data_IF_733456234873
#
_entry.id   IF_733456234873
#
_cell.length_a   1.000
_cell.length_b   1.000
_cell.length_c   1.000
_cell.angle_alpha   90.00
_cell.angle_beta   90.00
_cell.angle_gamma   90.00
#
_symmetry.space_group_name_H-M   'P 1'
#
loop_
_entity.id
_entity.type
_entity.pdbx_description
1 polymer ?
#
# COMPACT_ATOMS: atom_id res chain seq x y z
N UNK A 1 -21.03 -26.22 3.48
CA UNK A 1 -19.37 -26.16 2.58
C UNK A 1 -18.84 -24.92 3.25
N UNK A 2 -18.17 -25.12 3.99
CA UNK A 2 -17.27 -24.17 5.35
C UNK A 2 -16.52 -23.72 4.33
N UNK A 3 -16.79 -21.84 4.25
CA UNK A 3 -15.56 -21.04 4.75
C UNK A 3 -14.48 -21.30 3.74
N UNK A 4 -14.15 -20.11 2.98
CA UNK A 4 -12.72 -19.96 2.41
C UNK A 4 -11.43 -20.34 3.68
N UNK A 5 -10.73 -20.71 3.80
CA UNK A 5 -9.64 -20.36 3.98
C UNK A 5 -8.60 -20.09 2.78
N UNK A 6 -8.90 -18.23 3.07
CA UNK A 6 -7.90 -17.49 2.52
C UNK A 6 -7.02 -17.35 3.79
N UNK A 7 -5.72 -17.29 3.31
CA UNK A 7 -4.28 -17.09 4.06
C UNK A 7 -4.37 -16.08 4.57
N UNK A 8 -5.00 -15.58 5.52
CA UNK A 8 -5.48 -13.94 6.39
C UNK A 8 -3.52 -13.93 7.47
N UNK A 9 -2.66 -14.78 7.64
CA UNK A 9 -1.38 -14.85 8.05
C UNK A 9 -0.39 -13.90 7.34
N UNK A 10 -0.70 -14.18 5.95
CA UNK A 10 0.42 -13.46 5.48
C UNK A 10 0.31 -11.99 4.36
N UNK A 11 -0.71 -11.78 4.37
CA UNK A 11 -0.81 -9.98 3.83
C UNK A 11 -0.86 -9.07 5.03
N UNK A 12 -1.22 -9.84 6.22
CA UNK A 12 -1.17 -9.03 7.35
C UNK A 12 -0.03 -8.36 7.79
N UNK A 13 1.12 -9.29 8.04
CA UNK A 13 2.79 -9.52 8.43
C UNK A 13 3.43 -8.63 6.96
N UNK A 14 3.22 -8.70 6.01
CA UNK A 14 3.49 -7.99 4.98
C UNK A 14 2.96 -6.60 5.15
N UNK A 15 1.62 -5.80 5.33
CA UNK A 15 1.45 -4.78 5.85
C UNK A 15 1.98 -4.03 6.99
N UNK A 16 2.24 -4.92 7.64
CA UNK A 16 3.22 -4.28 9.48
C UNK A 16 4.43 -3.79 8.93
N UNK A 17 5.39 -4.78 8.08
CA UNK A 17 6.56 -4.71 7.56
C UNK A 17 6.57 -3.24 6.94
N UNK A 18 5.94 -3.48 6.10
CA UNK A 18 5.75 -1.92 5.27
C UNK A 18 5.77 -1.03 5.98
N UNK A 19 4.68 -0.70 6.86
CA UNK A 19 4.68 0.65 7.61
C UNK A 19 5.57 0.45 8.52
N UNK A 20 6.74 -0.27 9.23
CA UNK A 20 7.30 -0.16 9.97
C UNK A 20 8.54 0.09 9.67
N UNK A 21 8.94 -0.15 8.21
CA UNK A 21 10.09 0.72 7.28
C UNK A 21 9.64 1.82 7.07
N UNK A 22 8.50 2.38 6.34
CA UNK A 22 8.19 3.54 6.31
C UNK A 22 8.11 4.46 7.50
N UNK A 23 7.86 3.84 8.26
CA UNK A 23 8.35 5.02 9.17
C UNK A 23 9.89 4.95 10.01
N UNK A 24 10.86 4.04 9.58
CA UNK A 24 11.64 4.19 9.97
C UNK A 24 12.81 5.00 8.83
N UNK A 25 11.86 5.16 7.80
CA UNK A 25 12.69 6.01 6.50
C UNK A 25 12.16 7.39 6.99
N UNK A 26 11.12 7.87 7.21
CA UNK A 26 10.70 9.29 7.62
C UNK A 26 11.19 9.58 8.86
N UNK A 27 11.18 9.13 10.08
CA UNK A 27 12.51 9.04 11.29
C UNK A 27 13.95 9.26 11.17
N UNK A 28 14.79 8.68 10.15
CA UNK A 28 15.89 9.12 9.18
C UNK A 28 15.77 10.43 8.92
N UNK A 29 14.67 10.80 7.66
CA UNK A 29 14.91 11.87 7.06
C UNK A 29 14.38 12.55 7.92
N UNK A 30 14.36 12.97 9.55
CA UNK A 30 14.41 13.85 9.90
C UNK A 30 15.58 14.01 11.28
N UNK A 31 16.29 13.56 10.52
CA UNK A 31 17.33 12.91 11.66
C UNK A 31 17.21 12.36 13.25
N UNK A 32 15.97 12.13 13.24
CA UNK A 32 15.68 11.49 14.50
C UNK A 32 16.39 9.97 15.06
N UNK A 33 17.03 9.97 16.40
CA UNK A 33 16.89 8.31 17.18
C UNK A 33 15.90 7.78 17.30
N UNK A 34 16.13 6.12 17.25
CA UNK A 34 14.76 5.70 18.05
C UNK A 34 14.22 6.30 19.34
N UNK A 35 15.00 6.90 20.04
CA UNK A 35 14.92 6.96 21.51
C UNK A 35 14.40 8.53 21.31
N UNK A 36 14.97 9.54 20.97
CA UNK A 36 13.80 10.95 20.15
C UNK A 36 12.11 10.72 19.71
N UNK A 37 12.46 9.54 18.70
CA UNK A 37 11.13 9.44 18.31
C UNK A 37 10.63 8.98 19.43
N UNK A 38 10.28 7.79 20.30
CA UNK A 38 10.27 7.45 21.54
C UNK A 38 9.67 8.10 22.21
N UNK A 39 10.43 9.26 22.90
CA UNK A 39 10.51 10.14 23.51
C UNK A 39 8.96 10.87 22.81
N UNK A 40 9.24 11.67 21.67
CA UNK A 40 8.03 12.57 21.23
C UNK A 40 6.66 12.06 20.96
N UNK A 41 6.63 10.60 20.76
CA UNK A 41 5.24 9.92 20.94
C UNK A 41 4.84 9.16 22.05
N UNK A 42 5.94 9.66 23.09
CA UNK A 42 5.96 8.74 23.89
C UNK A 42 5.77 7.16 24.34
N UNK A 43 6.41 6.74 23.70
CA UNK A 43 7.07 5.19 23.77
C UNK A 43 8.49 4.77 23.91
N UNK A 44 8.71 3.67 24.43
CA UNK A 44 9.69 3.06 24.95
C UNK A 44 10.68 3.06 23.49
N UNK A 45 11.84 3.06 23.48
CA UNK A 45 12.80 3.32 22.29
C UNK A 45 12.38 1.46 21.86
N UNK A 46 12.42 0.50 23.07
CA UNK A 46 12.32 -0.67 22.22
C UNK A 46 11.41 -1.03 21.59
N UNK A 47 10.00 -0.55 21.70
CA UNK A 47 9.01 -0.92 21.07
C UNK A 47 9.26 0.03 20.11
N UNK A 48 9.62 1.74 19.57
CA UNK A 48 9.45 1.77 18.48
C UNK A 48 10.87 0.88 17.38
N UNK A 49 11.99 0.39 18.21
CA UNK A 49 12.58 -0.52 17.32
C UNK A 49 11.59 -1.69 16.67
N UNK A 50 10.65 -2.67 17.91
CA UNK A 50 10.31 -3.05 17.19
C UNK A 50 8.50 -3.13 16.16
N UNK A 51 8.37 -1.74 16.46
CA UNK A 51 7.22 -0.89 15.11
C UNK A 51 8.22 -0.97 13.98
N UNK A 52 9.72 -0.82 13.90
CA UNK A 52 10.73 -0.67 12.75
C UNK A 52 10.76 -1.40 11.78
N UNK A 53 10.69 -2.77 12.53
CA UNK A 53 11.08 -4.43 11.85
C UNK A 53 10.14 -5.44 11.58
N UNK A 54 8.98 -4.46 12.00
CA UNK A 54 7.51 -5.42 11.75
C UNK A 54 7.12 -6.18 12.86
N UNK A 55 7.90 -6.16 13.94
CA UNK A 55 7.45 -6.79 15.20
C UNK A 55 6.19 -6.89 15.80
N UNK A 56 5.60 -4.97 15.75
CA UNK A 56 4.72 -4.81 16.13
C UNK A 56 3.74 -4.48 15.46
N UNK A 57 2.64 -5.10 15.74
CA UNK A 57 0.97 -4.54 15.07
C UNK A 57 0.53 -3.11 15.96
N UNK A 58 0.82 -2.07 15.74
CA UNK A 58 0.67 -0.90 16.12
C UNK A 58 -0.97 -0.09 15.53
N UNK A 59 -1.64 0.11 16.64
CA UNK A 59 -2.99 0.95 16.66
C UNK A 59 -2.71 2.15 15.73
N UNK A 60 -4.15 2.33 15.39
CA UNK A 60 -4.98 3.52 14.56
C UNK A 60 -3.84 4.29 15.28
N UNK A 61 -4.73 4.79 16.50
CA UNK A 61 -3.91 5.35 17.35
C UNK A 61 -2.45 5.97 17.38
N UNK A 62 -1.83 4.84 17.49
CA UNK A 62 -0.22 4.66 17.56
C UNK A 62 0.06 5.04 16.18
N UNK A 63 -0.23 4.68 15.34
CA UNK A 63 0.06 5.48 13.74
C UNK A 63 -0.58 7.32 13.98
N UNK A 64 -1.20 7.47 14.22
CA UNK A 64 -1.60 9.20 14.15
C UNK A 64 -0.67 9.61 15.23
N UNK A 65 -0.09 9.26 16.42
CA UNK A 65 0.89 9.92 16.81
C UNK A 65 2.26 10.12 16.33
N UNK A 66 2.41 8.84 15.28
CA UNK A 66 3.92 8.79 14.43
C UNK A 66 3.33 10.20 13.48
N UNK A 67 2.33 10.05 12.64
CA UNK A 67 1.75 11.10 11.76
C UNK A 67 2.28 11.91 12.34
N UNK A 68 2.01 12.83 13.62
CA UNK A 68 1.88 13.98 14.15
C UNK A 68 3.31 13.95 14.68
N UNK A 69 4.27 13.52 14.69
CA UNK A 69 5.51 13.24 15.48
C UNK A 69 6.34 13.60 14.26
N UNK A 70 5.74 12.61 13.27
CA UNK A 70 6.88 13.43 12.00
C UNK A 70 6.38 14.09 11.18
N UNK A 71 5.02 14.87 11.42
CA UNK A 71 4.39 16.07 10.46
C UNK A 71 4.08 15.51 8.86
N UNK A 72 3.94 14.42 8.29
CA UNK A 72 3.67 13.71 7.26
C UNK A 72 2.24 14.00 7.30
N UNK A 73 1.47 13.65 5.52
CA UNK A 73 0.52 12.72 5.56
C UNK A 73 0.36 11.41 6.15
N UNK A 74 -0.87 11.16 6.27
CA UNK A 74 -1.39 9.67 6.62
C UNK A 74 -0.66 8.31 5.39
N UNK A 75 -0.70 8.55 4.10
CA UNK A 75 -0.65 8.17 3.12
C UNK A 75 0.80 7.79 3.09
N UNK A 76 1.91 8.93 3.68
CA UNK A 76 3.07 8.89 3.52
C UNK A 76 3.49 7.74 4.60
N UNK A 77 2.92 7.35 5.62
CA UNK A 77 3.10 6.36 6.62
C UNK A 77 2.95 5.23 5.99
N UNK A 78 1.69 4.90 5.70
CA UNK A 78 1.27 3.67 4.56
C UNK A 78 1.95 3.26 3.45
N UNK A 79 2.85 4.25 3.05
CA UNK A 79 3.85 3.31 2.17
C UNK A 79 2.89 2.81 1.24
N UNK A 80 1.94 3.35 0.76
CA UNK A 80 1.34 3.46 -0.96
C UNK A 80 2.39 4.25 -1.09
N UNK A 81 3.18 2.79 -2.10
CA UNK A 81 3.91 4.01 -3.20
C UNK A 81 2.60 4.41 -4.51
N UNK A 82 3.21 5.61 -4.50
CA UNK A 82 1.83 6.34 -5.42
C UNK A 82 2.14 5.56 -6.81
N UNK A 83 0.33 4.84 -6.90
CA UNK A 83 0.25 3.70 -7.59
C UNK A 83 1.13 4.94 -9.19
N UNK A 84 1.55 3.94 -9.73
CA UNK A 84 2.69 4.01 -10.97
C UNK A 84 1.31 4.59 -12.15
N UNK A 85 1.73 5.48 -12.56
CA UNK A 85 0.38 6.01 -13.55
C UNK A 85 -0.36 5.08 -14.29
N UNK A 86 0.68 3.60 -14.73
CA UNK A 86 0.01 2.43 -15.26
C UNK A 86 -0.83 2.13 -14.16
N UNK A 87 -0.94 1.62 -12.98
CA UNK A 87 -1.41 1.32 -11.86
C UNK A 87 -2.81 2.03 -11.60
N UNK A 88 -2.92 3.51 -11.98
CA UNK A 88 -3.86 4.37 -11.50
C UNK A 88 -4.70 4.21 -12.70
N UNK A 89 -4.40 4.02 -13.89
CA UNK A 89 -5.54 3.80 -14.88
C UNK A 89 -6.02 2.53 -14.83
N UNK A 90 -5.31 1.00 -14.67
CA UNK A 90 -6.13 -0.08 -14.30
C UNK A 90 -7.19 -0.24 -13.04
N UNK A 91 -6.89 0.87 -12.29
CA UNK A 91 -7.94 1.28 -11.47
C UNK A 91 -8.86 2.07 -11.23
N UNK A 92 -8.83 3.08 -12.22
CA UNK A 92 -9.83 3.40 -12.87
C UNK A 92 -10.59 2.91 -14.28
N UNK A 93 -10.29 1.76 -14.63
CA UNK A 93 -10.47 0.83 -15.47
C UNK A 93 -11.69 -0.09 -14.80
N UNK A 94 -11.22 -0.53 -13.80
CA UNK A 94 -11.89 -1.32 -13.08
C UNK A 94 -13.23 -0.56 -12.05
N UNK A 95 -13.06 0.21 -12.03
CA UNK A 95 -14.06 1.12 -11.12
C UNK A 95 -15.03 1.64 -12.02
N UNK A 96 -14.72 1.88 -13.31
CA UNK A 96 -15.57 2.00 -14.44
C UNK A 96 -16.32 0.56 -14.89
N UNK A 97 -15.39 -0.21 -14.88
CA UNK A 97 -16.74 -1.66 -15.03
C UNK A 97 -17.12 -2.57 -14.09
N UNK A 98 -17.26 -1.68 -13.26
CA UNK A 98 -17.41 -2.80 -11.51
C UNK A 98 -19.02 -3.07 -11.75
N UNK A 99 -20.06 -1.90 -12.33
CA UNK A 99 -21.19 -1.70 -12.52
C UNK A 99 -21.77 -1.48 -13.89
N UNK A 100 -20.97 -2.29 -14.81
CA UNK A 100 -21.68 -3.16 -16.30
C UNK A 100 -22.22 -4.38 -16.33
N UNK A 101 -23.15 -4.63 -17.35
CA UNK A 101 -23.45 -5.98 -17.57
C UNK A 101 -22.63 -6.78 -18.09
N UNK A 102 -22.39 -8.13 -17.38
CA UNK A 102 -21.40 -9.27 -18.30
C UNK A 102 -21.50 -8.94 -19.60
N UNK A 103 -22.38 -8.86 -20.87
CA UNK A 103 -22.79 -8.58 -21.88
C UNK A 103 -21.09 -7.40 -22.21
N UNK A 104 -21.96 -6.41 -21.43
CA UNK A 104 -20.96 -5.43 -22.33
C UNK A 104 -19.42 -5.55 -21.54
N UNK A 105 -19.41 -5.66 -20.56
CA UNK A 105 -17.91 -6.05 -20.23
C UNK A 105 -16.87 -7.31 -21.37
N UNK A 106 -17.98 -8.50 -21.79
CA UNK A 106 -17.35 -9.04 -22.77
C UNK A 106 -17.17 -8.45 -24.05
N UNK A 107 -17.79 -7.61 -24.51
CA UNK A 107 -17.83 -6.73 -25.73
C UNK A 107 -16.53 -5.77 -25.61
N UNK A 108 -16.18 -5.01 -24.69
CA UNK A 108 -15.33 -4.21 -23.86
C UNK A 108 -13.48 -5.08 -24.31
N UNK A 109 -14.10 -6.08 -23.62
CA UNK A 109 -12.51 -7.20 -23.44
C UNK A 109 -12.39 -7.53 -25.06
N UNK A 110 -13.02 -8.06 -26.02
CA UNK A 110 -12.94 -8.50 -26.73
C UNK A 110 -12.37 -6.97 -27.94
N UNK A 111 -13.27 -6.25 -27.82
CA UNK A 111 -12.55 -4.93 -28.59
C UNK A 111 -10.82 -4.76 -27.69
N UNK A 112 -10.76 -4.72 -26.45
CA UNK A 112 -9.47 -4.12 -26.10
C UNK A 112 -8.78 -5.06 -26.48
N UNK A 113 -8.61 -6.69 -26.76
CA UNK A 113 -7.99 -7.46 -27.49
C UNK A 113 -7.56 -7.60 -28.67
N UNK A 114 -8.39 -7.04 -29.71
CA UNK A 114 -8.17 -6.42 -31.25
C UNK A 114 -7.47 -5.41 -31.05
N UNK A 115 -7.77 -4.36 -30.42
CA UNK A 115 -6.71 -3.18 -30.28
C UNK A 115 -5.06 -3.57 -29.61
N UNK A 116 -5.14 -4.39 -28.84
CA UNK A 116 -3.55 -4.51 -28.52
C UNK A 116 -2.86 -5.91 -29.56
N UNK A 117 -3.64 -6.49 -30.25
CA UNK A 117 -3.34 -7.43 -31.40
C UNK A 117 -2.49 -6.43 -32.41
N UNK A 118 -3.21 -5.05 -32.85
CA UNK A 118 -3.18 -4.35 -33.78
C UNK A 118 -1.85 -4.05 -33.15
N UNK A 119 -1.70 -3.44 -31.84
CA UNK A 119 -0.50 -2.73 -31.16
C UNK A 119 0.75 -3.66 -31.43
N UNK A 120 0.83 -5.02 -31.34
CA UNK A 120 1.63 -6.05 -31.38
C UNK A 120 2.16 -6.44 -32.73
N UNK A 121 1.70 -6.20 -33.67
CA UNK A 121 1.67 -6.07 -35.13
C UNK A 121 2.73 -5.25 -35.53
N UNK A 122 2.47 -4.22 -35.00
CA UNK A 122 2.73 -3.04 -35.80
C UNK A 122 4.45 -2.83 -34.39
N UNK A 123 4.74 -3.36 -33.68
CA UNK A 123 6.23 -3.49 -32.80
C UNK A 123 7.04 -4.75 -33.47
N UNK A 124 6.99 -5.43 -34.45
CA UNK A 124 7.72 -6.34 -35.51
C UNK A 124 8.24 -5.69 -36.52
N UNK A 125 8.08 -4.88 -36.87
CA UNK A 125 8.49 -3.88 -38.13
C UNK A 125 9.44 -2.87 -37.67
#
# INVERSE_FOLDING_TARGET
MTCLLFKRGGFMAGLINQIGKQIRILRKNRGLTQEQLGEIVKLPQSYIGGVERGEKNISIETRERFILALKVSPSEVFGTELPSDKEKILDLLKVLLQNRSLKEIEIIYNLSKDVLSAFDAKSAD
#
